data_IF_055141165048
#
_entry.id   IF_055141165048
#
_cell.length_a   1.000
_cell.length_b   1.000
_cell.length_c   1.000
_cell.angle_alpha   90.00
_cell.angle_beta   90.00
_cell.angle_gamma   90.00
#
_symmetry.space_group_name_H-M   'P 1'
#
loop_
_entity.id
_entity.type
_entity.pdbx_description
1 polymer ?
#
# COMPACT_ATOMS: atom_id res chain seq x y z
N UNK A 1 -17.54 -22.72 -6.62
CA UNK A 1 -17.93 -21.32 -6.41
C UNK A 1 -16.96 -20.48 -6.69
N UNK A 2 -17.33 -19.34 -7.64
CA UNK A 2 -16.30 -18.17 -7.89
C UNK A 2 -17.12 -16.72 -7.39
N UNK A 3 -16.20 -16.01 -7.42
CA UNK A 3 -16.64 -14.50 -6.81
C UNK A 3 -15.95 -13.71 -7.94
N UNK A 4 -16.52 -12.69 -8.25
CA UNK A 4 -15.19 -11.86 -8.38
C UNK A 4 -16.03 -10.28 -9.05
N UNK A 5 -15.09 -9.72 -9.26
CA UNK A 5 -15.55 -8.27 -10.23
C UNK A 5 -14.37 -7.73 -10.91
N UNK A 6 -14.55 -7.33 -12.32
CA UNK A 6 -13.64 -6.80 -13.39
C UNK A 6 -14.05 -5.37 -13.59
N UNK A 7 -13.10 -4.89 -14.09
CA UNK A 7 -13.71 -2.84 -14.51
C UNK A 7 -13.79 -3.23 -15.52
N UNK A 8 -14.98 -2.31 -15.92
CA UNK A 8 -15.56 -1.83 -17.28
C UNK A 8 -14.54 -1.83 -18.55
N UNK A 9 -13.52 -1.08 -18.05
CA UNK A 9 -12.49 -0.75 -19.16
C UNK A 9 -11.60 -2.08 -19.63
N UNK A 10 -11.63 -3.41 -19.00
CA UNK A 10 -10.92 -4.50 -18.99
C UNK A 10 -11.79 -5.60 -19.24
N UNK A 11 -12.81 -5.64 -20.10
CA UNK A 11 -13.89 -6.98 -20.42
C UNK A 11 -13.40 -7.52 -21.56
N UNK A 12 -12.50 -7.06 -21.93
CA UNK A 12 -11.44 -7.47 -23.30
C UNK A 12 -10.78 -8.52 -22.81
N UNK A 13 -9.98 -9.03 -21.38
CA UNK A 13 -9.54 -10.02 -20.73
C UNK A 13 -9.72 -10.25 -19.10
N UNK A 14 -11.17 -10.63 -19.84
CA UNK A 14 -12.41 -11.25 -18.80
C UNK A 14 -11.63 -12.67 -18.42
N UNK A 15 -11.14 -13.37 -19.50
CA UNK A 15 -10.77 -14.88 -19.94
C UNK A 15 -9.44 -14.98 -18.82
N UNK A 16 -8.81 -14.03 -18.73
CA UNK A 16 -7.09 -13.66 -17.58
C UNK A 16 -8.27 -13.59 -16.72
N UNK A 17 -8.65 -13.22 -16.04
CA UNK A 17 -9.19 -13.05 -14.51
C UNK A 17 -9.41 -14.49 -14.40
N UNK A 18 -10.66 -15.14 -14.94
CA UNK A 18 -11.34 -16.47 -14.53
C UNK A 18 -10.35 -17.38 -14.81
N UNK A 19 -9.32 -17.88 -15.79
CA UNK A 19 -8.32 -18.61 -15.15
C UNK A 19 -6.92 -18.09 -14.88
N UNK A 20 -6.88 -17.28 -13.94
CA UNK A 20 -5.98 -16.53 -13.13
C UNK A 20 -5.16 -17.60 -12.58
N UNK A 21 -5.67 -18.37 -12.31
CA UNK A 21 -4.66 -19.57 -11.68
C UNK A 21 -3.59 -20.39 -12.18
N UNK A 22 -4.10 -20.79 -13.36
CA UNK A 22 -3.13 -21.08 -14.26
C UNK A 22 -2.37 -20.76 -14.71
N UNK A 23 -2.00 -19.28 -15.41
CA UNK A 23 -1.54 -18.01 -15.72
C UNK A 23 -0.69 -18.10 -14.49
N UNK A 24 -1.13 -18.16 -13.20
CA UNK A 24 -0.16 -17.37 -12.02
C UNK A 24 0.52 -18.60 -12.07
N UNK A 25 0.21 -19.80 -11.93
CA UNK A 25 1.47 -21.20 -12.00
C UNK A 25 2.34 -21.14 -13.10
N UNK A 26 1.81 -21.11 -14.04
CA UNK A 26 2.74 -21.19 -14.81
C UNK A 26 3.65 -19.53 -15.47
N UNK A 27 3.38 -19.29 -14.75
CA UNK A 27 4.44 -17.59 -14.71
C UNK A 27 5.51 -17.90 -13.91
N UNK A 28 6.77 -17.44 -14.41
CA UNK A 28 7.84 -17.44 -13.13
C UNK A 28 8.13 -15.79 -12.73
N UNK A 29 7.55 -14.69 -13.25
CA UNK A 29 8.06 -13.71 -12.99
C UNK A 29 7.33 -12.89 -12.04
N UNK A 30 8.27 -13.45 -10.89
CA UNK A 30 8.02 -13.46 -9.43
C UNK A 30 8.76 -12.28 -9.01
N UNK A 31 8.14 -10.95 -8.68
CA UNK A 31 8.83 -9.52 -7.95
C UNK A 31 8.35 -9.68 -6.76
N UNK A 32 7.61 -10.54 -5.97
CA UNK A 32 8.15 -10.51 -4.57
C UNK A 32 7.17 -11.90 -4.16
N UNK A 33 7.95 -12.47 -2.77
CA UNK A 33 7.40 -14.00 -1.98
C UNK A 33 7.56 -14.09 -1.12
N UNK A 34 6.82 -13.73 -0.30
CA UNK A 34 6.80 -13.34 1.27
C UNK A 34 5.44 -14.28 1.76
N UNK A 35 4.75 -13.48 2.70
CA UNK A 35 3.16 -14.14 3.08
C UNK A 35 2.46 -13.95 1.72
N UNK A 36 2.75 -12.90 0.77
CA UNK A 36 1.51 -13.17 -0.56
C UNK A 36 2.60 -13.24 -1.34
N UNK A 37 2.22 -13.59 -3.16
CA UNK A 37 3.10 -13.60 -4.74
C UNK A 37 2.52 -12.75 -5.33
N UNK A 38 3.63 -12.06 -5.41
CA UNK A 38 3.13 -11.15 -6.61
C UNK A 38 3.84 -11.20 -7.73
N UNK A 39 3.81 -11.04 -8.94
CA UNK A 39 3.46 -11.58 -10.62
C UNK A 39 3.33 -10.81 -11.18
N UNK A 40 4.67 -10.25 -12.06
CA UNK A 40 4.16 -9.32 -13.70
C UNK A 40 3.86 -10.48 -13.89
N UNK A 41 2.33 -10.88 -14.86
CA UNK A 41 2.06 -11.20 -16.03
C UNK A 41 1.41 -10.12 -16.56
N UNK A 42 2.27 -10.40 -18.47
CA UNK A 42 1.55 -9.81 -19.47
C UNK A 42 0.50 -10.83 -20.05
N UNK A 43 -0.69 -9.97 -20.79
CA UNK A 43 -1.73 -10.45 -21.52
C UNK A 43 -2.36 -9.38 -22.46
N UNK A 44 -2.55 -9.69 -23.72
CA UNK A 44 -3.09 -9.02 -24.83
C UNK A 44 -2.82 -7.80 -24.36
N UNK A 45 -0.89 -7.35 -24.54
CA UNK A 45 -0.58 -6.04 -24.52
C UNK A 45 -0.17 -5.55 -23.30
N UNK A 46 -1.41 -5.64 -21.99
CA UNK A 46 -1.59 -5.21 -20.70
C UNK A 46 -0.41 -5.87 -19.81
N UNK A 47 0.76 -5.38 -18.95
CA UNK A 47 1.23 -5.55 -18.53
C UNK A 47 0.32 -5.20 -16.81
N UNK A 48 0.47 -6.39 -16.30
CA UNK A 48 -0.45 -6.59 -14.69
C UNK A 48 0.40 -7.38 -13.64
N UNK A 49 0.39 -6.52 -12.92
CA UNK A 49 0.31 -7.07 -11.18
C UNK A 49 -0.43 -7.80 -10.32
N UNK A 50 -0.42 -9.19 -10.55
CA UNK A 50 -1.43 -10.12 -10.22
C UNK A 50 -0.53 -10.64 -8.51
N UNK A 51 -1.84 -10.17 -7.65
CA UNK A 51 -1.28 -10.28 -6.21
C UNK A 51 -1.81 -11.72 -5.82
N UNK A 52 -1.57 -12.59 -5.29
CA UNK A 52 -2.15 -13.82 -4.55
C UNK A 52 -1.48 -13.70 -3.46
N UNK A 53 -3.26 -13.95 -2.48
CA UNK A 53 -2.62 -13.82 -1.26
C UNK A 53 -3.00 -14.74 -0.22
N UNK A 54 -2.42 -15.64 0.93
CA UNK A 54 -2.28 -16.59 1.28
C UNK A 54 -3.71 -17.08 1.67
N UNK A 55 -3.70 -18.24 1.59
CA UNK A 55 -5.26 -18.88 2.03
C UNK A 55 -5.43 -19.18 3.83
N UNK A 56 -6.24 -18.30 4.46
CA UNK A 56 -5.80 -18.29 5.74
C UNK A 56 -6.45 -19.68 6.03
N UNK A 57 -6.03 -19.69 7.40
CA UNK A 57 -6.98 -21.16 8.12
C UNK A 57 -8.21 -21.13 8.05
N UNK A 58 -8.53 -22.40 8.81
CA UNK A 58 -9.74 -22.84 8.45
C UNK A 58 -10.83 -21.58 9.16
N UNK A 59 -10.80 -21.40 10.23
CA UNK A 59 -11.44 -20.44 10.86
C UNK A 59 -11.76 -19.22 10.51
N UNK A 60 -10.86 -18.60 9.77
CA UNK A 60 -10.70 -17.57 8.85
C UNK A 60 -11.32 -17.66 7.58
N UNK A 61 -11.13 -18.97 7.49
CA UNK A 61 -12.09 -19.31 5.92
C UNK A 61 -13.43 -18.94 5.93
N UNK A 62 -14.11 -19.37 7.11
CA UNK A 62 -15.16 -19.22 7.18
C UNK A 62 -15.63 -17.85 7.60
N UNK A 63 -15.34 -17.36 8.08
CA UNK A 63 -14.95 -15.20 8.28
C UNK A 63 -15.13 -14.71 7.39
N UNK A 64 -14.01 -15.16 6.36
CA UNK A 64 -14.30 -14.70 5.09
C UNK A 64 -15.01 -15.07 3.84
N UNK A 65 -15.60 -16.49 4.24
CA UNK A 65 -16.85 -16.82 3.15
C UNK A 65 -18.31 -16.05 3.77
N UNK A 66 -18.60 -15.55 4.94
CA UNK A 66 -19.47 -15.21 5.20
C UNK A 66 -19.76 -13.44 6.40
N UNK A 67 -19.15 -13.41 6.45
CA UNK A 67 -18.53 -12.11 7.41
C UNK A 67 -17.73 -10.90 7.33
N UNK A 68 -16.60 -10.89 6.14
CA UNK A 68 -15.26 -10.12 6.02
C UNK A 68 -15.15 -10.43 4.54
N UNK A 69 -15.25 -9.28 3.93
CA UNK A 69 -14.60 -9.11 2.75
C UNK A 69 -13.19 -9.65 2.39
N UNK A 70 -12.53 -10.46 1.54
CA UNK A 70 -11.44 -10.79 1.33
C UNK A 70 -10.42 -9.35 1.08
N UNK A 71 -9.00 -9.67 1.12
CA UNK A 71 -8.29 -8.75 0.94
C UNK A 71 -7.73 -8.30 -0.57
N UNK A 72 -8.18 -9.57 -1.39
CA UNK A 72 -8.40 -9.05 -2.83
C UNK A 72 -9.45 -8.12 -2.68
N UNK A 73 -10.33 -8.22 -2.11
CA UNK A 73 -12.05 -7.74 -2.97
C UNK A 73 -11.73 -6.21 -1.89
N UNK A 74 -11.05 -6.20 -1.03
CA UNK A 74 -10.59 -5.07 -0.14
C UNK A 74 -9.67 -4.11 -1.02
N UNK A 75 -8.82 -4.77 -1.56
CA UNK A 75 -7.60 -4.18 -2.48
C UNK A 75 -8.39 -3.52 -3.65
N UNK A 76 -9.13 -4.03 -4.48
CA UNK A 76 -9.80 -3.63 -5.30
C UNK A 76 -10.80 -1.92 -4.74
N UNK A 77 -11.70 -2.60 -3.95
CA UNK A 77 -12.66 -1.59 -3.60
C UNK A 77 -11.73 -0.52 -3.26
N UNK A 78 -10.69 -0.43 -2.54
CA UNK A 78 -9.97 0.97 -2.11
C UNK A 78 -9.14 1.61 -3.25
N UNK A 79 -8.80 0.60 -4.04
CA UNK A 79 -8.07 1.38 -5.53
C UNK A 79 -9.25 2.28 -6.03
N UNK A 80 -10.77 1.65 -6.12
CA UNK A 80 -11.60 2.43 -7.14
C UNK A 80 -11.79 3.68 -5.90
N UNK A 81 -11.59 3.48 -4.85
CA UNK A 81 -12.54 4.77 -3.78
C UNK A 81 -10.79 5.81 -4.06
N UNK A 82 -9.69 5.44 -3.88
CA UNK A 82 -8.82 6.19 -3.99
C UNK A 82 -8.64 6.70 -5.50
N UNK A 83 -8.71 6.45 -6.44
CA UNK A 83 -9.26 6.54 -8.06
C UNK A 83 -10.24 8.03 -7.79
N UNK A 84 -11.14 7.66 -7.15
CA UNK A 84 -12.59 8.91 -6.91
C UNK A 84 -11.76 10.10 -6.17
N UNK A 85 -10.87 9.93 -5.51
CA UNK A 85 -10.17 10.63 -4.63
C UNK A 85 -9.05 11.50 -5.36
N UNK A 86 -8.85 11.31 -6.75
CA UNK A 86 -7.25 11.54 -7.29
C UNK A 86 -6.48 11.25 -6.23
N UNK A 87 -5.86 10.15 -5.89
CA UNK A 87 -4.86 9.48 -5.39
C UNK A 87 -4.23 8.52 -6.12
N UNK A 88 -3.01 8.51 -6.44
CA UNK A 88 -2.24 7.86 -7.24
C UNK A 88 -2.38 5.89 -6.48
N UNK A 89 -2.54 5.08 -7.22
CA UNK A 89 -2.40 3.72 -6.90
C UNK A 89 -2.88 2.70 -8.64
N UNK A 90 -1.88 1.89 -8.30
CA UNK A 90 -2.10 1.01 -9.53
C UNK A 90 -3.59 0.80 -9.76
N UNK A 91 -3.54 0.98 -11.39
CA UNK A 91 -5.07 1.21 -12.00
C UNK A 91 -5.59 -0.48 -11.83
N UNK A 92 -6.85 -0.42 -11.03
CA UNK A 92 -6.96 -1.75 -10.76
C UNK A 92 -8.09 -2.35 -11.77
N UNK A 93 -7.78 -3.42 -12.26
CA UNK A 93 -8.26 -4.16 -13.25
C UNK A 93 -9.45 -5.12 -12.67
N UNK A 94 -9.35 -6.01 -12.01
CA UNK A 94 -10.42 -7.22 -10.72
C UNK A 94 -9.94 -7.83 -9.78
N UNK A 95 -10.73 -8.84 -8.97
CA UNK A 95 -10.48 -9.26 -7.97
C UNK A 95 -11.33 -10.53 -8.60
N UNK A 96 -10.99 -11.50 -7.70
CA UNK A 96 -11.60 -12.90 -7.80
C UNK A 96 -11.10 -13.34 -7.01
N UNK A 97 -11.94 -14.74 -6.30
CA UNK A 97 -12.24 -15.11 -5.16
C UNK A 97 -12.60 -16.71 -5.65
N UNK A 98 -12.00 -17.78 -4.92
CA UNK A 98 -12.13 -19.31 -4.98
C UNK A 98 -12.77 -19.65 -3.81
N UNK A 99 -14.03 -20.82 -3.78
CA UNK A 99 -14.50 -21.11 -2.91
C UNK A 99 -14.76 -22.39 -3.08
N UNK A 100 -14.39 -23.81 -2.47
CA UNK A 100 -14.70 -24.43 -2.03
C UNK A 100 -14.95 -25.43 -0.81
N UNK A 101 -16.82 -26.52 -0.82
CA UNK A 101 -17.44 -26.71 0.28
C UNK A 101 -17.99 -25.87 1.02
N UNK A 102 -17.57 -24.53 0.78
CA UNK A 102 -18.71 -23.73 0.83
C UNK A 102 -17.22 -22.84 2.06
N UNK A 103 -15.98 -22.88 1.81
CA UNK A 103 -15.25 -22.28 2.58
C UNK A 103 -14.17 -21.64 1.67
N UNK A 104 -13.86 -20.19 1.70
CA UNK A 104 -13.10 -19.38 1.14
C UNK A 104 -12.03 -19.86 1.08
N UNK A 105 -10.97 -19.65 -0.38
CA UNK A 105 -9.73 -20.46 -0.71
C UNK A 105 -9.06 -19.14 -0.95
N UNK A 106 -8.22 -19.63 -2.29
CA UNK A 106 -7.16 -18.68 -2.68
C UNK A 106 -8.16 -17.46 -3.40
N UNK A 107 -7.48 -16.02 -3.11
CA UNK A 107 -7.89 -15.41 -4.11
C UNK A 107 -7.10 -13.89 -4.95
N UNK A 108 -7.10 -13.48 -5.72
CA UNK A 108 -6.24 -12.36 -6.11
C UNK A 108 -6.74 -11.56 -6.54
N UNK A 109 -6.21 -10.17 -5.98
CA UNK A 109 -6.26 -8.72 -6.94
C UNK A 109 -5.28 -8.45 -7.62
N UNK A 110 -5.59 -7.91 -9.47
CA UNK A 110 -4.97 -7.67 -10.31
C UNK A 110 -5.21 -6.23 -10.85
N UNK A 111 -4.19 -5.51 -10.64
CA UNK A 111 -4.05 -3.97 -11.24
C UNK A 111 -3.02 -3.90 -12.57
N UNK A 112 -3.47 -2.74 -13.21
CA UNK A 112 -2.13 -2.90 -14.23
C UNK A 112 -0.49 -2.72 -13.74
N UNK A 113 0.30 -2.80 -13.92
CA UNK A 113 1.84 -2.68 -13.83
C UNK A 113 2.19 -0.65 -13.82
N UNK A 114 2.54 -0.74 -12.23
CA UNK A 114 2.92 1.02 -12.57
C UNK A 114 4.83 0.70 -12.83
N UNK A 115 5.46 1.23 -13.87
CA UNK A 115 6.48 1.83 -13.49
C UNK A 115 7.01 2.64 -12.90
N UNK A 116 8.03 2.46 -11.81
CA UNK A 116 8.46 2.98 -10.64
C UNK A 116 9.91 3.45 -10.60
N UNK A 117 10.75 4.87 -10.37
CA UNK A 117 11.76 4.88 -10.21
C UNK A 117 12.14 3.86 -9.12
N UNK A 118 11.72 4.23 -8.01
CA UNK A 118 12.27 3.35 -6.74
C UNK A 118 11.12 3.58 -5.65
N UNK A 119 11.19 3.64 -4.63
CA UNK A 119 10.02 3.46 -3.42
C UNK A 119 10.94 4.48 -2.40
N UNK A 120 10.26 5.50 -1.59
CA UNK A 120 9.72 6.62 -0.67
C UNK A 120 11.32 5.77 0.11
N UNK A 121 11.67 4.31 0.51
CA UNK A 121 12.65 3.73 1.14
C UNK A 121 13.91 4.46 0.54
N UNK A 122 14.40 4.79 -0.71
CA UNK A 122 15.28 5.12 -0.91
C UNK A 122 15.84 6.71 -0.62
N UNK A 123 15.06 7.96 -0.51
CA UNK A 123 15.45 9.21 -0.16
C UNK A 123 15.65 9.08 1.18
N UNK A 124 14.42 8.24 2.03
CA UNK A 124 15.13 7.95 3.27
C UNK A 124 16.10 7.30 4.21
N UNK A 125 16.85 6.63 3.20
CA UNK A 125 18.32 5.81 3.49
C UNK A 125 19.37 6.42 2.77
N UNK A 126 19.37 7.13 1.73
CA UNK A 126 20.20 7.52 1.17
C UNK A 126 20.55 8.91 1.20
N UNK A 127 21.10 9.72 1.84
CA UNK A 127 21.25 11.07 2.33
C UNK A 127 22.05 11.74 0.83
N UNK A 128 22.68 11.03 0.25
CA UNK A 128 23.37 11.43 -1.03
C UNK A 128 22.56 11.18 -2.15
N UNK A 129 21.40 11.27 -2.21
CA UNK A 129 20.59 11.04 -3.43
C UNK A 129 20.15 12.18 -3.94
N UNK A 130 20.76 12.35 -5.39
CA UNK A 130 19.79 13.98 -5.89
C UNK A 130 18.58 13.90 -5.96
N UNK A 131 18.15 15.11 -5.36
CA UNK A 131 16.81 15.97 -5.22
C UNK A 131 16.00 15.04 -3.91
N UNK A 132 16.71 14.70 -2.96
CA UNK A 132 16.11 13.76 -2.08
C UNK A 132 15.49 14.95 -1.16
N UNK A 133 15.54 16.07 -0.80
CA UNK A 133 15.14 16.73 -0.03
C UNK A 133 13.58 17.51 -0.83
N UNK A 134 13.88 17.60 -2.17
CA UNK A 134 12.44 17.54 -2.79
C UNK A 134 11.95 17.06 -3.17
N UNK A 135 12.08 15.31 -3.63
CA UNK A 135 11.10 14.34 -2.64
C UNK A 135 10.84 13.98 -1.62
N UNK A 136 11.22 14.50 -0.57
CA UNK A 136 11.20 14.43 0.50
C UNK A 136 9.55 15.51 1.10
N UNK A 137 9.99 16.24 0.27
CA UNK A 137 8.71 17.59 0.27
C UNK A 137 7.58 17.09 -0.06
N UNK A 138 7.85 16.87 -1.39
CA UNK A 138 6.68 16.31 -2.44
C UNK A 138 6.14 15.10 -1.52
N UNK A 139 6.85 14.08 -1.22
CA UNK A 139 5.97 12.87 -0.30
C UNK A 139 5.11 13.58 1.09
N UNK A 140 5.46 14.51 1.40
CA UNK A 140 5.23 14.64 2.73
C UNK A 140 3.44 15.88 2.22
N UNK A 141 3.65 16.52 0.71
CA UNK A 141 2.80 17.22 0.05
C UNK A 141 1.55 15.88 0.09
N UNK A 142 2.21 15.03 -0.77
CA UNK A 142 1.37 13.71 -0.90
C UNK A 142 0.87 12.85 0.16
N UNK A 143 1.20 13.11 1.42
CA UNK A 143 0.66 12.51 2.45
C UNK A 143 -0.59 12.82 3.25
N UNK A 144 0.11 14.37 3.07
CA UNK A 144 -1.06 15.33 3.67
C UNK A 144 -2.50 15.59 2.74
N UNK A 145 -2.25 15.07 1.83
CA UNK A 145 -3.17 15.04 0.54
C UNK A 145 -3.73 13.69 0.97
N UNK A 146 -3.23 12.71 1.75
CA UNK A 146 -4.03 11.08 1.96
C UNK A 146 -5.08 11.96 3.09
N UNK A 147 -4.60 12.30 4.41
CA UNK A 147 -5.30 12.44 5.24
C UNK A 147 -6.23 13.43 5.28
N UNK A 148 -6.04 14.98 4.40
CA UNK A 148 -6.76 15.44 4.06
C UNK A 148 -7.97 14.78 3.10
N UNK A 149 -7.92 13.84 2.66
CA UNK A 149 -8.92 13.18 2.16
C UNK A 149 -9.73 12.19 3.31
N UNK A 150 -9.31 12.44 4.25
CA UNK A 150 -9.71 11.01 4.93
C UNK A 150 -9.26 9.61 5.08
N UNK A 151 -8.25 9.59 4.24
CA UNK A 151 -7.51 8.10 3.90
C UNK A 151 -5.99 7.80 4.94
N UNK A 152 -6.51 6.69 5.61
CA UNK A 152 -5.48 6.16 6.70
C UNK A 152 -4.72 5.03 6.12
N UNK A 153 -3.49 4.57 5.93
CA UNK A 153 -2.69 3.73 5.52
C UNK A 153 -2.46 2.95 6.68
N UNK A 154 -2.93 2.09 7.26
CA UNK A 154 -2.84 0.90 8.32
C UNK A 154 -0.95 0.46 7.88
N UNK A 155 -0.77 0.20 6.66
CA UNK A 155 0.98 -0.59 6.85
C UNK A 155 1.50 0.65 5.83
N UNK A 156 1.46 1.60 6.47
CA UNK A 156 2.22 2.94 5.71
C UNK A 156 3.98 2.22 5.53
N UNK A 157 4.45 1.56 4.99
CA UNK A 157 6.01 1.46 5.06
C UNK A 157 6.65 2.65 4.35
N UNK A 158 7.56 2.60 4.12
CA UNK A 158 8.62 3.11 2.78
C UNK A 158 8.44 2.16 1.70
N UNK A 159 8.15 0.78 1.87
CA UNK A 159 8.34 0.00 0.50
C UNK A 159 6.92 0.21 -0.12
N UNK A 160 6.00 0.60 0.59
CA UNK A 160 4.44 0.51 0.15
C UNK A 160 4.12 2.10 -0.31
N UNK A 161 5.08 2.89 -0.73
CA UNK A 161 5.46 3.95 -1.50
C UNK A 161 5.76 4.36 -2.57
N UNK A 162 5.53 4.22 -3.81
CA UNK A 162 5.95 4.20 -5.60
C UNK A 162 6.80 5.66 -5.72
N UNK A 163 8.00 6.05 -6.20
CA UNK A 163 8.47 7.15 -6.63
C UNK A 163 8.42 7.11 -7.61
N UNK A 164 7.93 7.85 -8.83
CA UNK A 164 7.79 8.01 -10.34
C UNK A 164 7.94 9.36 -10.90
N UNK A 165 8.32 10.13 -12.29
CA UNK A 165 8.19 10.79 -12.90
C UNK A 165 6.75 10.57 -13.33
N UNK A 166 5.79 11.90 -13.54
CA UNK A 166 5.13 12.47 -14.50
C UNK A 166 4.93 12.81 -15.28
N UNK A 167 4.32 13.60 -16.06
CA UNK A 167 4.52 13.64 -17.73
C UNK A 167 4.81 14.86 -17.56
N UNK A 168 5.17 15.57 -16.60
CA UNK A 168 6.02 16.79 -16.64
C UNK A 168 7.20 16.97 -15.87
N UNK A 169 8.33 15.45 -15.83
CA UNK A 169 9.06 15.07 -15.42
C UNK A 169 9.43 15.60 -13.88
N UNK A 170 8.11 15.87 -13.31
CA UNK A 170 7.55 16.19 -11.46
C UNK A 170 7.94 14.48 -10.86
N UNK A 171 8.47 14.67 -9.60
CA UNK A 171 8.24 13.39 -8.45
C UNK A 171 7.00 13.46 -8.71
N UNK A 172 6.30 12.02 -8.34
CA UNK A 172 4.83 11.98 -7.94
C UNK A 172 5.25 10.93 -7.00
N UNK A 173 4.00 10.23 -6.44
CA UNK A 173 3.60 8.85 -5.46
C UNK A 173 2.72 8.25 -5.74
N UNK A 174 2.78 6.65 -5.32
CA UNK A 174 1.55 5.97 -5.74
C UNK A 174 1.82 5.32 -4.76
N UNK A 175 0.97 4.74 -4.14
CA UNK A 175 0.45 3.81 -3.01
C UNK A 175 -0.24 2.55 -2.92
N UNK A 176 0.48 1.46 -2.84
CA UNK A 176 0.14 0.10 -2.58
C UNK A 176 0.06 -0.88 -1.55
N UNK A 177 -0.68 -2.09 -1.61
CA UNK A 177 -0.72 -3.01 -0.24
C UNK A 177 -1.65 -2.49 0.31
N UNK A 178 -3.13 -1.93 -0.34
CA UNK A 178 -4.15 -1.05 0.13
C UNK A 178 -5.38 -1.73 1.04
N UNK A 179 -5.03 -3.14 1.01
CA UNK A 179 -5.90 -4.11 1.72
C UNK A 179 -6.59 -3.55 2.99
N UNK A 180 -5.56 -2.86 3.66
CA UNK A 180 -6.28 -2.22 5.19
C UNK A 180 -6.14 -0.66 5.18
N UNK A 181 -6.33 -0.20 4.12
CA UNK A 181 -6.89 1.59 4.46
C UNK A 181 -7.96 1.33 5.59
N UNK A 182 -8.08 2.40 5.73
CA UNK A 182 -9.00 2.97 6.79
C UNK A 182 -9.62 4.64 6.30
N UNK A 183 -10.59 4.68 6.05
CA UNK A 183 -11.34 5.73 5.30
C UNK A 183 -12.18 7.03 6.57
N UNK A 184 -11.31 7.77 7.33
CA UNK A 184 -11.65 8.65 8.58
C UNK A 184 -11.05 9.64 8.71
N UNK A 185 -11.40 10.69 9.39
CA UNK A 185 -10.79 11.66 10.15
C UNK A 185 -9.84 11.77 10.46
N UNK A 186 -8.62 12.48 9.97
CA UNK A 186 -7.35 12.20 10.82
C UNK A 186 -7.27 13.43 11.15
N UNK A 187 -6.85 13.52 12.83
CA UNK A 187 -6.20 14.10 13.39
C UNK A 187 -4.68 14.77 13.33
N UNK A 188 -4.17 15.62 13.89
CA UNK A 188 -2.95 15.85 13.84
C UNK A 188 -2.14 14.52 14.51
N UNK A 189 -2.19 14.32 15.83
CA UNK A 189 -1.71 12.92 16.00
C UNK A 189 -1.52 11.65 15.22
N UNK A 190 -2.79 11.18 14.75
CA UNK A 190 -2.89 10.57 14.01
C UNK A 190 -2.07 10.29 12.67
N UNK A 191 -2.10 11.51 11.88
CA UNK A 191 -1.65 11.94 11.04
C UNK A 191 -0.12 11.70 11.08
N UNK A 192 0.80 12.37 11.93
CA UNK A 192 2.07 12.07 12.39
C UNK A 192 2.41 10.50 12.78
N UNK A 193 1.50 10.00 13.62
CA UNK A 193 1.87 8.43 13.50
C UNK A 193 1.70 7.59 12.24
N UNK A 194 1.39 8.29 11.09
CA UNK A 194 1.27 7.58 9.92
C UNK A 194 3.00 7.27 9.41
N UNK A 195 3.57 8.66 9.49
CA UNK A 195 4.87 8.62 9.49
C UNK A 195 6.00 7.91 10.21
N UNK A 196 5.51 7.93 11.20
CA UNK A 196 6.44 7.03 12.06
C UNK A 196 6.68 5.49 11.66
N UNK A 197 5.39 4.92 10.76
CA UNK A 197 5.69 3.66 10.23
C UNK A 197 7.12 3.54 9.61
N UNK A 198 7.44 4.51 8.90
CA UNK A 198 8.56 4.81 7.78
C UNK A 198 10.04 4.42 8.06
N UNK A 199 9.91 4.44 9.67
CA UNK A 199 11.35 4.05 10.32
C UNK A 199 12.33 5.06 10.29
N UNK A 200 12.52 6.10 10.66
CA UNK A 200 12.74 7.40 10.21
C UNK A 200 14.17 7.65 11.43
N UNK A 201 15.43 7.99 10.34
CA UNK A 201 16.80 8.78 10.87
C UNK A 201 16.26 9.95 11.44
N UNK A 202 16.80 11.09 12.55
CA UNK A 202 16.70 12.08 12.98
C UNK A 202 16.14 13.08 11.88
N UNK A 203 16.94 13.11 11.20
CA UNK A 203 17.04 14.31 10.15
C UNK A 203 15.84 13.90 9.00
N UNK A 204 15.47 12.77 8.41
CA UNK A 204 14.59 12.47 7.96
C UNK A 204 12.90 12.65 8.86
N UNK A 205 12.83 12.47 9.94
CA UNK A 205 12.14 12.93 10.86
C UNK A 205 11.91 14.29 11.56
N UNK A 206 12.86 15.31 11.37
CA UNK A 206 12.93 16.71 11.65
C UNK A 206 12.25 17.10 10.19
N UNK A 207 13.02 16.69 9.02
CA UNK A 207 12.31 17.47 7.45
C UNK A 207 10.83 17.59 7.57
N UNK A 208 10.47 15.90 7.80
CA UNK A 208 9.21 15.60 7.79
C UNK A 208 8.18 16.20 8.28
N UNK A 209 8.53 16.31 9.75
CA UNK A 209 7.47 17.02 10.53
C UNK A 209 7.43 18.64 10.12
N UNK A 210 9.01 18.90 9.96
CA UNK A 210 8.33 20.46 9.49
C UNK A 210 7.86 20.31 8.66
N UNK A 211 8.06 19.91 7.48
CA UNK A 211 7.08 20.36 5.81
C UNK A 211 6.14 20.17 6.31
N UNK A 212 5.58 19.10 7.58
CA UNK A 212 4.04 18.35 7.51
C UNK A 212 3.56 19.72 8.48
N UNK A 213 3.86 20.49 9.05
CA UNK A 213 3.50 21.48 9.77
C UNK A 213 3.43 22.79 9.22
N UNK A 214 4.17 22.75 8.37
CA UNK A 214 3.87 23.98 7.25
C UNK A 214 2.47 23.93 6.48
N UNK A 215 2.37 22.36 6.41
CA UNK A 215 1.07 22.00 5.77
C UNK A 215 -0.62 21.92 6.49
N UNK A 216 -0.53 22.04 7.61
CA UNK A 216 -1.21 21.86 8.44
C UNK A 216 -0.96 23.40 9.91
N UNK A 217 -0.61 24.04 9.17
CA UNK A 217 -0.18 25.30 9.95
C UNK A 217 -0.13 25.42 11.32
N UNK A 218 0.86 24.71 12.04
CA UNK A 218 1.27 24.54 13.14
C UNK A 218 2.63 24.93 14.01
N UNK A 219 3.33 24.87 14.64
CA UNK A 219 4.23 25.51 15.13
C UNK A 219 5.10 23.83 15.08
N UNK A 220 6.48 23.89 14.01
CA UNK A 220 7.25 23.13 13.90
C UNK A 220 7.69 21.89 15.13
N UNK A 221 8.10 22.79 15.73
CA UNK A 221 8.41 22.05 17.32
C UNK A 221 7.75 21.05 18.16
N UNK A 222 6.44 21.60 17.66
CA UNK A 222 5.21 20.85 18.11
C UNK A 222 5.14 19.62 17.56
N UNK A 223 5.39 20.13 16.38
CA UNK A 223 4.86 18.42 15.46
C UNK A 223 5.83 18.13 15.46
N UNK A 224 7.56 18.30 15.63
CA UNK A 224 8.41 17.47 15.92
C UNK A 224 8.34 16.77 17.08
N UNK A 225 8.32 17.03 18.25
CA UNK A 225 8.04 16.56 19.12
C UNK A 225 6.38 15.50 19.38
N UNK A 226 5.74 15.39 18.60
CA UNK A 226 4.68 14.65 18.21
C UNK A 226 5.01 13.24 17.54
N UNK A 227 5.57 13.88 16.18
CA UNK A 227 6.21 12.41 15.48
C UNK A 227 7.24 11.88 15.99
N UNK A 228 8.33 12.84 16.62
CA UNK A 228 9.18 11.71 17.54
C UNK A 228 8.29 10.69 19.02
N UNK A 229 7.20 11.37 20.10
CA UNK A 229 7.15 10.00 20.77
C UNK A 229 6.46 9.37 19.55
N UNK A 230 5.32 9.62 18.87
CA UNK A 230 5.19 8.25 18.30
C UNK A 230 6.15 7.44 17.41
N UNK A 231 7.07 7.64 17.02
CA UNK A 231 8.42 6.98 16.65
C UNK A 231 8.82 6.09 17.78
N UNK A 232 9.36 6.40 19.23
CA UNK A 232 9.74 6.05 20.30
C UNK A 232 8.45 4.76 20.63
N UNK A 233 7.14 5.43 20.84
CA UNK A 233 6.08 4.28 20.76
C UNK A 233 6.03 2.94 20.36
N UNK A 234 6.28 3.45 19.03
CA UNK A 234 6.07 2.12 17.67
C UNK A 234 7.42 1.16 17.72
N UNK A 235 8.82 2.09 17.95
CA UNK A 235 9.72 1.50 18.29
C UNK A 235 10.15 0.29 19.56
N UNK A 236 9.31 1.21 20.57
CA UNK A 236 9.50 0.26 21.84
C UNK A 236 8.05 -1.01 21.85
N UNK A 237 7.24 -0.94 21.36
CA UNK A 237 6.51 -1.78 20.86
C UNK A 237 6.37 -3.15 20.09
N UNK A 238 7.33 -2.56 19.27
CA UNK A 238 8.15 -3.48 18.56
C UNK A 238 8.41 -4.68 19.10
N UNK A 239 9.48 -3.73 19.77
CA UNK A 239 10.85 -4.25 21.07
C UNK A 239 10.73 -5.33 21.72
N UNK A 240 9.20 -4.40 22.44
CA UNK A 240 8.37 -5.89 23.58
C UNK A 240 7.89 -6.95 22.34
N UNK A 241 7.06 -6.75 21.33
CA UNK A 241 6.45 -7.97 20.94
C UNK A 241 7.87 -8.64 20.27
N UNK A 242 9.40 -8.40 19.77
CA UNK A 242 10.11 -9.21 19.41
C UNK A 242 10.61 -10.41 20.79
N UNK A 243 10.39 -9.28 22.05
CA UNK A 243 11.07 -10.24 23.45
C UNK A 243 10.09 -11.52 23.78
N UNK A 244 8.90 -10.88 23.52
CA UNK A 244 7.90 -12.05 23.86
C UNK A 244 7.75 -12.95 22.21
N UNK A 245 8.07 -13.00 21.30
CA UNK A 245 8.52 -14.21 20.22
C UNK A 245 9.64 -15.08 20.18
N UNK A 246 10.50 -14.43 21.67
CA UNK A 246 11.54 -15.31 21.47
C UNK A 246 12.79 -14.99 20.36
N UNK A 247 12.56 -14.05 19.83
CA UNK A 247 13.11 -13.65 18.35
C UNK A 247 14.04 -12.35 19.01
N UNK A 248 15.30 -12.87 19.42
CA UNK A 248 16.88 -11.63 19.76
C UNK A 248 17.03 -11.46 18.29
#
# INVERSE_FOLDING_TARGET
MIKYQLNKNYENIKDFLLNIKDYFKNNSNTIHKARNELKVIEYKGIETVVKAFKVPNILNQIVYAYFRDSKAKKSYQNAIKLKNLNINTPKPIGYIEFYRNFLFKESFFISEKLDYLFTIREPLRNNNLKDREEIIKKFVAFTYNLHKNCVYHKDYSAGNILVFKNKNDEYDFSIVDINRMEFKNIDLETGLDNFAKLWLDEDSLKLIATEYAKLVNINEEKSINILKNCDIKLKSFVEFKRKIRGKN
#
